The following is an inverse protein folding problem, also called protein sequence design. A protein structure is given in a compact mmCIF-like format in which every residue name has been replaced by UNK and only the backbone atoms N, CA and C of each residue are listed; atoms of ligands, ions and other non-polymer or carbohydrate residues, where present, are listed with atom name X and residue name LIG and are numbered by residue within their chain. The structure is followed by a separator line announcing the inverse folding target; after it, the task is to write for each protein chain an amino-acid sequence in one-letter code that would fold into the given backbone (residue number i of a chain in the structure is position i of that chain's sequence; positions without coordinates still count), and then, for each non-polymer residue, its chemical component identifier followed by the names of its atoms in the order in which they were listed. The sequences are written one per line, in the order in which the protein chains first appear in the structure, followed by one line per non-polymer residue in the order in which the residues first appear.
data_IF_492601085014
#
_entry.id   IF_492601085014
#
_cell.length_a   1.000
_cell.length_b   1.000
_cell.length_c   1.000
_cell.angle_alpha   90.00
_cell.angle_beta   90.00
_cell.angle_gamma   90.00
#
_symmetry.space_group_name_H-M   'P 1'
#
loop_
_entity.id
_entity.type
_entity.pdbx_description
1 polymer ?
#
# COMPACT_ATOMS: atom_id res chain seq x y z
N UNK A 1 8.60 30.69 12.08
CA UNK A 1 9.60 29.89 12.63
C UNK A 1 9.69 29.33 11.33
N UNK A 2 10.81 29.48 10.51
CA UNK A 2 10.85 28.35 9.36
C UNK A 2 11.92 27.05 10.04
N UNK A 3 11.06 26.10 10.15
CA UNK A 3 11.72 24.49 10.41
C UNK A 3 13.24 24.64 9.33
N UNK A 4 14.31 24.52 10.24
CA UNK A 4 15.31 24.14 9.58
C UNK A 4 15.38 22.37 9.18
N UNK A 5 14.85 22.46 7.72
CA UNK A 5 14.44 21.05 7.08
C UNK A 5 16.18 20.48 7.31
N UNK A 6 15.80 19.03 9.01
CA UNK A 6 16.99 18.45 8.83
C UNK A 6 16.79 17.27 7.78
N UNK A 7 18.36 17.21 7.05
CA UNK A 7 18.45 16.03 6.20
C UNK A 7 19.08 14.45 6.55
N UNK A 8 18.84 13.47 5.81
CA UNK A 8 18.64 12.35 6.14
C UNK A 8 19.97 12.24 6.79
N UNK A 9 21.04 12.91 7.17
CA UNK A 9 22.40 12.53 7.15
C UNK A 9 22.40 12.93 9.32
N UNK A 10 21.28 13.83 9.27
CA UNK A 10 21.06 14.24 10.81
C UNK A 10 20.60 13.22 11.82
N UNK A 11 19.59 12.37 10.73
CA UNK A 11 18.64 11.06 11.37
C UNK A 11 19.37 10.18 12.26
N UNK A 12 20.92 10.00 12.13
CA UNK A 12 21.61 9.13 12.84
C UNK A 12 22.12 7.49 11.90
N UNK A 13 20.88 7.63 10.76
CA UNK A 13 21.46 6.33 10.11
C UNK A 13 22.68 6.10 9.71
N UNK A 14 22.99 4.39 9.83
CA UNK A 14 24.14 4.32 9.55
C UNK A 14 24.85 4.35 7.53
N UNK A 15 25.81 4.97 7.74
CA UNK A 15 26.77 5.63 6.85
C UNK A 15 26.48 4.79 5.63
N UNK A 16 26.44 3.07 5.68
CA UNK A 16 25.35 2.31 4.36
C UNK A 16 24.70 2.49 3.99
N UNK A 17 23.85 2.62 4.80
CA UNK A 17 22.40 2.66 4.51
C UNK A 17 21.89 4.36 3.76
N UNK A 18 22.67 5.19 4.52
CA UNK A 18 22.70 6.39 4.45
C UNK A 18 22.88 6.95 2.24
N UNK A 19 24.50 5.77 2.35
CA UNK A 19 24.64 6.08 1.25
C UNK A 19 24.20 5.13 0.09
N UNK A 20 23.46 3.97 0.37
CA UNK A 20 21.96 3.45 -0.63
C UNK A 20 21.02 4.52 -0.53
N UNK A 21 20.28 5.40 0.25
CA UNK A 21 19.11 6.03 -0.11
C UNK A 21 19.45 7.34 -1.05
N UNK A 22 20.66 7.64 -0.64
CA UNK A 22 21.23 8.43 -1.64
C UNK A 22 21.59 8.09 -3.10
N UNK A 23 21.92 7.02 -2.91
CA UNK A 23 21.92 6.27 -4.40
C UNK A 23 21.03 6.34 -5.34
N UNK A 24 19.82 6.52 -4.69
CA UNK A 24 18.29 6.20 -5.06
C UNK A 24 17.80 7.28 -5.45
N UNK A 25 18.02 8.81 -4.84
CA UNK A 25 17.94 10.02 -5.36
C UNK A 25 16.41 10.39 -3.65
N UNK A 26 16.87 10.11 -2.47
CA UNK A 26 16.38 10.55 -1.23
C UNK A 26 17.00 11.96 -0.84
N UNK A 27 16.57 12.85 -1.00
CA UNK A 27 17.21 13.88 -0.57
C UNK A 27 16.36 14.72 0.50
N UNK A 28 15.28 14.85 1.14
CA UNK A 28 14.73 15.34 2.44
C UNK A 28 13.72 14.32 2.93
N UNK A 29 14.08 13.88 4.02
CA UNK A 29 12.83 12.90 4.81
C UNK A 29 11.29 13.47 5.07
N UNK A 30 10.71 12.28 4.72
CA UNK A 30 9.21 13.07 4.76
C UNK A 30 8.85 13.41 6.39
N UNK A 31 8.06 14.05 6.79
CA UNK A 31 7.47 14.29 7.95
C UNK A 31 7.51 13.08 9.15
N UNK A 32 7.23 11.67 8.79
CA UNK A 32 7.24 10.32 8.82
C UNK A 32 8.21 9.98 9.31
N UNK A 33 9.21 10.20 8.11
CA UNK A 33 10.67 9.39 8.64
C UNK A 33 11.31 10.66 9.50
N UNK A 34 11.18 11.61 9.70
CA UNK A 34 12.06 12.88 10.77
C UNK A 34 11.41 12.61 11.63
N UNK A 35 10.26 12.18 12.12
CA UNK A 35 9.71 11.79 13.29
C UNK A 35 10.30 10.17 13.99
N UNK A 36 9.45 9.18 13.13
CA UNK A 36 9.82 8.00 13.31
C UNK A 36 11.41 7.57 13.26
N UNK A 37 12.03 7.67 12.72
CA UNK A 37 13.74 7.56 12.81
C UNK A 37 14.43 7.87 14.26
N UNK A 38 14.68 8.75 14.46
CA UNK A 38 15.51 8.76 15.90
C UNK A 38 14.74 7.94 16.81
N UNK A 39 13.43 7.63 16.91
CA UNK A 39 12.94 7.02 17.76
C UNK A 39 13.36 5.56 17.96
N UNK A 40 13.15 5.58 16.86
CA UNK A 40 12.97 3.73 16.31
C UNK A 40 14.93 3.70 17.12
N UNK A 41 15.32 4.39 16.28
CA UNK A 41 17.19 4.05 16.46
C UNK A 41 17.36 4.11 17.96
N UNK A 42 16.68 4.57 18.85
CA UNK A 42 16.94 4.94 20.30
C UNK A 42 16.22 3.77 20.77
N UNK A 43 15.34 2.83 19.81
CA UNK A 43 15.17 1.38 20.67
C UNK A 43 14.05 1.07 21.22
N UNK A 44 13.18 2.45 21.03
CA UNK A 44 11.91 2.63 21.52
C UNK A 44 10.67 1.61 20.49
N UNK A 45 9.72 0.89 21.40
CA UNK A 45 8.55 0.32 20.71
C UNK A 45 7.91 2.40 20.20
N UNK A 46 6.85 1.75 19.20
CA UNK A 46 6.60 2.97 17.91
C UNK A 46 4.92 2.98 17.57
N UNK A 47 4.32 3.48 17.50
CA UNK A 47 2.84 3.94 17.10
C UNK A 47 2.77 4.85 16.07
N UNK A 48 3.05 4.88 14.61
CA UNK A 48 2.88 5.67 13.27
C UNK A 48 2.24 5.42 12.93
N UNK A 49 0.91 6.62 13.19
CA UNK A 49 -0.48 6.63 12.47
C UNK A 49 0.14 8.01 11.18
N UNK A 50 -0.20 7.38 10.05
CA UNK A 50 0.41 7.66 8.83
C UNK A 50 -0.48 6.95 7.60
N UNK A 51 -1.13 7.45 6.95
CA UNK A 51 -1.50 7.17 5.44
C UNK A 51 -0.59 6.10 3.89
N UNK A 52 -1.07 5.76 3.75
CA UNK A 52 -0.39 5.24 2.45
C UNK A 52 0.59 6.24 1.77
N UNK A 53 1.75 6.10 1.19
CA UNK A 53 2.68 6.84 0.22
C UNK A 53 3.31 8.14 0.85
N UNK A 54 3.36 8.29 2.06
CA UNK A 54 4.09 8.82 3.07
C UNK A 54 5.32 8.59 3.53
N UNK A 55 5.66 7.89 3.05
CA UNK A 55 7.16 7.26 3.03
C UNK A 55 7.41 6.29 4.27
N UNK A 56 6.63 5.51 4.59
CA UNK A 56 6.46 4.54 5.93
C UNK A 56 7.79 3.61 5.79
N UNK A 57 7.73 3.24 4.79
CA UNK A 57 8.93 1.76 4.45
C UNK A 57 9.61 2.73 4.80
N UNK A 58 10.52 3.63 4.13
CA UNK A 58 11.86 3.78 4.74
C UNK A 58 11.75 4.51 5.94
N UNK A 59 11.09 4.75 6.63
CA UNK A 59 11.11 5.18 8.27
C UNK A 59 11.15 3.92 9.34
N UNK A 60 10.72 2.89 8.87
CA UNK A 60 11.41 1.63 9.78
C UNK A 60 12.36 1.05 8.99
N UNK A 61 12.66 0.80 7.92
CA UNK A 61 13.42 0.14 7.15
C UNK A 61 14.55 0.86 7.82
N UNK A 62 14.82 1.85 7.09
CA UNK A 62 16.42 2.87 7.50
C UNK A 62 16.39 2.40 8.72
N UNK A 63 15.84 2.89 10.29
CA UNK A 63 16.50 2.67 11.09
C UNK A 63 16.96 1.01 11.41
N UNK A 64 15.90 0.61 11.17
CA UNK A 64 15.86 -1.05 11.47
C UNK A 64 17.32 -1.52 10.43
N UNK A 65 17.80 -1.10 9.74
CA UNK A 65 18.77 -1.71 8.62
C UNK A 65 19.78 -1.20 9.25
N UNK A 66 19.63 -0.13 9.66
CA UNK A 66 20.98 0.69 10.65
C UNK A 66 21.48 -0.43 11.94
N UNK A 67 20.80 -1.60 12.32
CA UNK A 67 21.04 -2.06 13.32
C UNK A 67 21.44 -3.77 12.97
N UNK A 68 20.87 -3.60 12.13
CA UNK A 68 21.38 -5.60 11.41
C UNK A 68 22.66 -5.37 11.56
N UNK A 69 22.76 -6.84 12.41
CA UNK A 69 24.77 -7.61 11.76
C UNK A 69 24.59 -8.38 11.20
N UNK A 70 25.20 -8.17 9.96
CA UNK A 70 25.20 -8.91 8.59
C UNK A 70 26.19 -10.12 8.88
N UNK A 71 27.03 -10.52 10.14
CA UNK A 71 27.60 -11.57 10.52
C UNK A 71 27.15 -12.91 10.64
N UNK A 72 25.46 -12.38 11.20
CA UNK A 72 24.08 -13.41 11.70
C UNK A 72 23.49 -13.60 10.99
N UNK A 73 23.28 -15.13 10.28
CA UNK A 73 22.64 -15.20 9.00
C UNK A 73 21.61 -16.01 10.13
N UNK A 74 20.85 -15.55 10.56
CA UNK A 74 19.79 -15.93 11.13
C UNK A 74 18.46 -14.76 11.19
N UNK A 75 17.23 -15.09 11.41
CA UNK A 75 16.09 -13.55 11.58
C UNK A 75 16.41 -12.39 12.65
N UNK A 76 16.37 -11.65 12.50
CA UNK A 76 17.03 -10.21 13.02
C UNK A 76 16.02 -9.54 12.96
N UNK A 77 14.96 -9.07 12.04
CA UNK A 77 13.94 -8.23 11.79
C UNK A 77 13.06 -8.90 11.02
N UNK A 78 11.63 -9.12 11.47
CA UNK A 78 10.61 -9.04 10.78
C UNK A 78 9.69 -8.26 10.34
N UNK A 79 9.11 -7.98 9.24
CA UNK A 79 7.81 -7.27 8.83
C UNK A 79 6.68 -7.67 8.17
N UNK A 80 5.65 -7.64 8.96
CA UNK A 80 4.50 -8.28 8.97
C UNK A 80 3.16 -7.05 8.03
N UNK A 81 3.14 -7.81 7.14
CA UNK A 81 2.07 -6.85 6.10
C UNK A 81 0.95 -7.68 5.14
N UNK A 82 -0.39 -7.16 5.06
CA UNK A 82 -1.38 -8.00 4.84
C UNK A 82 -1.36 -8.05 3.60
N UNK A 83 -0.91 -7.88 2.40
CA UNK A 83 -0.69 -8.51 1.42
C UNK A 83 0.80 -8.99 0.63
N UNK A 84 0.45 -9.87 -0.08
CA UNK A 84 1.51 -10.44 -0.85
C UNK A 84 2.47 -9.59 -1.82
N UNK A 85 1.95 -8.83 -2.25
CA UNK A 85 2.08 -7.53 -3.24
C UNK A 85 3.32 -6.39 -2.18
N UNK A 86 2.44 -5.91 -1.19
CA UNK A 86 3.29 -5.38 -0.22
C UNK A 86 4.38 -5.94 0.17
N UNK A 87 4.24 -7.14 0.85
CA UNK A 87 5.33 -8.08 0.88
C UNK A 87 6.77 -8.04 0.43
N UNK A 88 6.39 -8.12 -1.02
CA UNK A 88 7.48 -8.05 -2.09
C UNK A 88 7.83 -5.92 -1.97
N UNK A 89 6.96 -5.44 -2.80
CA UNK A 89 7.73 -4.11 -2.07
C UNK A 89 8.33 -3.52 -1.40
N UNK A 90 8.15 -3.69 0.19
CA UNK A 90 8.48 -3.78 1.38
C UNK A 90 10.19 -4.76 1.22
N UNK A 91 10.55 -6.18 0.81
CA UNK A 91 11.43 -6.79 0.63
C UNK A 91 12.77 -5.84 -0.82
N UNK A 92 11.55 -5.82 -1.48
CA UNK A 92 12.42 -4.88 -2.69
C UNK A 92 13.02 -3.69 -2.18
N UNK A 93 11.77 -3.31 -1.30
CA UNK A 93 12.73 -1.82 -0.43
C UNK A 93 14.08 -2.04 0.50
N UNK A 94 13.88 -3.18 1.00
CA UNK A 94 14.84 -3.42 2.01
C UNK A 94 15.72 -3.92 1.79
N UNK A 95 15.82 -4.66 0.38
CA UNK A 95 16.85 -5.17 -0.44
C UNK A 95 17.78 -3.81 -0.83
N UNK A 96 17.04 -3.01 -1.41
CA UNK A 96 17.71 -1.47 -1.92
C UNK A 96 18.61 -0.88 -0.98
N UNK A 97 17.85 -0.79 0.18
CA UNK A 97 18.09 0.10 1.13
C UNK A 97 19.51 -0.68 2.28
N UNK A 98 19.49 -1.86 1.75
CA UNK A 98 20.84 -2.70 2.13
C UNK A 98 21.44 -3.25 1.29
N UNK A 99 21.76 -2.08 0.09
CA UNK A 99 22.62 -2.73 -1.39
C UNK A 99 24.31 -2.33 -0.46
N UNK A 100 24.42 -1.24 0.29
CA UNK A 100 25.78 -1.23 0.66
C UNK A 100 26.01 -1.50 2.03
N UNK A 101 25.39 -2.81 2.62
CA UNK A 101 25.39 -3.48 3.64
C UNK A 101 25.64 -5.10 3.07
N UNK A 102 26.78 -5.83 3.10
CA UNK A 102 27.35 -6.65 2.07
C UNK A 102 26.95 -7.99 3.55
N UNK A 103 26.56 -8.70 3.26
CA UNK A 103 26.02 -10.08 3.48
C UNK A 103 24.30 -9.84 4.40
N UNK A 104 23.49 -9.28 3.96
CA UNK A 104 22.16 -8.94 4.57
C UNK A 104 21.59 -9.24 3.33
N UNK A 105 20.97 -10.65 4.14
CA UNK A 105 19.68 -11.54 3.28
C UNK A 105 18.50 -11.11 3.64
N UNK A 106 17.27 -10.52 2.18
CA UNK A 106 16.12 -10.62 2.53
C UNK A 106 15.33 -11.58 2.11
N UNK A 107 14.26 -12.44 2.94
CA UNK A 107 13.35 -13.07 2.35
C UNK A 107 11.68 -12.95 2.29
N UNK A 108 11.04 -12.56 1.51
CA UNK A 108 9.66 -12.26 1.43
C UNK A 108 8.86 -13.74 1.47
N UNK A 109 7.99 -13.74 2.26
CA UNK A 109 7.19 -15.00 2.77
C UNK A 109 5.71 -14.78 2.44
N UNK A 110 4.88 -15.19 1.61
CA UNK A 110 3.75 -15.27 1.48
C UNK A 110 2.68 -15.99 1.04
N UNK A 111 1.77 -16.13 0.56
CA UNK A 111 0.78 -17.02 0.47
C UNK A 111 0.26 -17.22 -1.23
N UNK A 112 0.21 -18.05 -1.79
CA UNK A 112 -0.60 -18.51 -3.60
C UNK A 112 0.96 -18.60 -3.90
N UNK A 113 1.97 -18.53 -3.52
CA UNK A 113 3.70 -19.15 -4.28
C UNK A 113 3.90 -20.82 -3.33
N UNK A 114 4.68 -20.83 -4.41
CA UNK A 114 5.00 -22.36 -3.89
C UNK A 114 5.84 -22.14 -2.50
N UNK A 115 5.75 -23.00 -1.58
CA UNK A 115 6.29 -22.91 -0.35
C UNK A 115 8.13 -23.63 -0.63
N UNK A 116 8.36 -24.57 -1.56
CA UNK A 116 9.54 -24.88 -1.39
C UNK A 116 10.84 -23.97 -1.62
N UNK A 117 10.32 -23.02 -2.72
CA UNK A 117 11.36 -21.79 -2.76
C UNK A 117 11.91 -21.08 -1.51
N UNK A 118 10.85 -20.82 -0.57
CA UNK A 118 10.80 -19.67 0.49
C UNK A 118 11.74 -20.45 1.59
N UNK A 119 11.25 -21.86 1.78
CA UNK A 119 12.20 -22.88 2.43
C UNK A 119 13.70 -22.65 2.56
N UNK A 120 13.67 -23.13 0.58
CA UNK A 120 15.31 -22.86 0.41
C UNK A 120 15.92 -21.92 1.01
N UNK A 121 15.17 -20.66 0.61
CA UNK A 121 15.85 -19.01 0.85
C UNK A 121 15.88 -18.60 2.21
N UNK A 122 14.40 -19.19 3.24
CA UNK A 122 15.04 -19.33 4.61
C UNK A 122 16.47 -20.09 5.51
N UNK A 123 16.61 -21.73 4.72
CA UNK A 123 17.57 -21.97 5.13
C UNK A 123 19.15 -21.57 4.82
N UNK A 124 18.89 -20.82 3.47
CA UNK A 124 20.18 -20.06 3.10
C UNK A 124 20.79 -18.67 4.52
N UNK A 125 19.74 -19.00 4.90
CA UNK A 125 19.67 -17.63 6.09
C UNK A 125 19.60 -16.31 5.92
N UNK A 126 18.66 -15.40 6.39
CA UNK A 126 18.33 -14.05 6.26
C UNK A 126 17.88 -13.64 7.39
N UNK A 127 18.56 -12.01 7.78
CA UNK A 127 18.51 -11.12 8.61
C UNK A 127 17.19 -10.23 8.73
N UNK A 128 16.19 -10.82 7.59
CA UNK A 128 14.88 -9.67 7.26
C UNK A 128 13.99 -10.93 6.58
N UNK A 129 12.76 -11.15 7.63
CA UNK A 129 12.09 -11.26 6.80
C UNK A 129 11.05 -10.94 6.40
N UNK A 130 9.84 -10.87 5.65
CA UNK A 130 8.87 -10.02 5.18
C UNK A 130 7.90 -10.77 4.23
N UNK A 131 6.73 -10.94 6.03
CA UNK A 131 5.68 -11.87 5.75
C UNK A 131 4.54 -11.59 5.70
N UNK A 132 3.59 -11.90 4.71
CA UNK A 132 1.71 -12.10 5.45
C UNK A 132 1.72 -13.26 6.08
N UNK A 133 0.44 -12.66 7.40
CA UNK A 133 0.79 -13.57 8.41
C UNK A 133 0.23 -14.91 8.68
N UNK A 134 -0.87 -15.38 7.52
CA UNK A 134 -1.19 -16.80 7.40
C UNK A 134 -0.13 -17.75 6.93
N UNK A 135 0.94 -17.42 6.00
CA UNK A 135 1.95 -18.08 5.31
C UNK A 135 2.98 -18.14 6.61
N UNK A 136 3.40 -16.92 6.65
CA UNK A 136 4.08 -17.18 8.29
C UNK A 136 3.99 -18.11 8.81
N UNK A 137 2.41 -18.34 9.60
CA UNK A 137 2.18 -19.12 10.44
C UNK A 137 2.24 -20.85 9.95
N UNK A 138 2.49 -20.89 8.56
CA UNK A 138 2.69 -22.25 8.05
C UNK A 138 4.08 -22.75 7.57
N UNK A 139 4.88 -21.57 7.85
CA UNK A 139 6.46 -21.93 8.04
C UNK A 139 6.52 -22.43 9.87
N UNK A 140 5.81 -21.65 11.14
CA UNK A 140 5.86 -21.79 11.71
C UNK A 140 5.07 -23.26 12.26
N UNK A 141 4.79 -23.50 11.99
CA UNK A 141 4.30 -24.84 12.30
C UNK A 141 5.11 -26.15 11.56
N UNK A 142 6.05 -25.57 11.02
CA UNK A 142 7.33 -26.67 10.23
C UNK A 142 8.47 -26.19 11.10
N UNK A 143 8.81 -25.29 11.72
CA UNK A 143 9.93 -24.56 12.49
C UNK A 143 9.50 -23.41 13.54
N UNK A 144 9.13 -24.22 14.33
CA UNK A 144 8.50 -23.21 15.65
C UNK A 144 9.68 -22.63 15.83
N UNK A 145 10.98 -22.68 15.94
CA UNK A 145 12.10 -21.80 16.41
C UNK A 145 12.66 -21.32 15.13
N UNK A 146 11.90 -20.71 14.27
CA UNK A 146 11.94 -19.58 13.16
C UNK A 146 12.53 -18.09 13.57
N UNK A 147 11.47 -17.95 14.02
CA UNK A 147 11.15 -16.44 15.01
C UNK A 147 11.92 -15.97 16.12
N UNK A 148 12.96 -17.23 17.01
CA UNK A 148 13.49 -17.62 18.02
C UNK A 148 14.35 -16.08 18.47
N UNK A 149 14.86 -15.72 17.11
CA UNK A 149 16.17 -14.85 17.65
C UNK A 149 15.74 -13.60 16.75
N UNK A 150 14.32 -13.10 16.55
CA UNK A 150 13.62 -11.65 15.33
C UNK A 150 13.99 -10.62 16.90
N UNK A 151 15.22 -9.16 16.57
CA UNK A 151 14.57 -8.78 17.48
C UNK A 151 13.86 -7.44 17.61
N UNK A 152 13.32 -7.39 16.20
CA UNK A 152 12.70 -6.07 15.86
C UNK A 152 11.48 -6.80 15.24
N UNK A 153 10.38 -6.39 16.00
CA UNK A 153 8.66 -6.28 14.62
C UNK A 153 8.81 -4.94 14.03
N UNK A 154 7.95 -5.45 13.01
CA UNK A 154 6.80 -4.12 12.19
C UNK A 154 6.03 -4.90 12.21
N UNK A 155 4.91 -4.30 12.32
CA UNK A 155 3.51 -4.69 11.54
C UNK A 155 2.79 -3.09 10.97
N UNK A 156 3.04 -3.47 9.12
CA UNK A 156 2.60 -2.54 8.18
C UNK A 156 1.70 -2.56 8.26
N UNK A 157 0.81 -1.62 7.87
CA UNK A 157 -0.93 -1.81 7.81
C UNK A 157 -1.63 -2.19 8.60
N UNK A 158 -1.52 -2.16 10.00
CA UNK A 158 -1.59 -2.95 11.07
C UNK A 158 -3.89 -3.38 10.44
N UNK A 159 -4.19 -2.25 10.59
CA UNK A 159 -5.40 -2.05 10.27
C UNK A 159 -6.37 -2.86 9.23
N UNK A 160 -5.45 -2.74 7.73
CA UNK A 160 -5.83 -3.72 7.17
C UNK A 160 -5.53 -5.42 7.36
N UNK A 161 -4.46 -5.66 8.05
CA UNK A 161 -4.68 -7.12 8.52
C UNK A 161 -5.44 -7.32 9.09
N UNK A 162 -6.07 -6.74 10.28
CA UNK A 162 -7.40 -6.65 11.28
C UNK A 162 -8.80 -7.38 10.43
N UNK A 163 -8.61 -6.04 8.86
CA UNK A 163 -9.94 -6.27 8.34
C UNK A 163 -10.07 -7.39 7.53
N UNK A 164 -8.71 -7.87 6.99
CA UNK A 164 -8.48 -9.22 6.81
C UNK A 164 -8.65 -10.47 7.41
N UNK A 165 -8.51 -10.60 8.63
CA UNK A 165 -8.88 -11.15 9.50
C UNK A 165 -7.71 -11.98 10.39
N UNK A 166 -6.83 -11.35 9.74
CA UNK A 166 -5.48 -11.98 10.67
C UNK A 166 -5.18 -12.17 12.01
N UNK A 167 -6.56 -11.56 12.56
CA UNK A 167 -5.91 -11.64 14.34
C UNK A 167 -5.41 -12.89 15.04
N UNK A 168 -6.04 -14.06 14.47
CA UNK A 168 -5.40 -15.40 15.09
C UNK A 168 -4.30 -15.66 14.58
N UNK A 169 -3.78 -15.61 13.60
CA UNK A 169 -2.19 -15.65 12.76
C UNK A 169 -1.50 -14.68 13.27
N UNK A 170 -1.39 -13.09 13.69
CA UNK A 170 -0.72 -12.59 14.65
C UNK A 170 -0.43 -13.11 15.86
N UNK A 171 -1.59 -13.39 16.77
CA UNK A 171 -1.58 -13.97 18.19
C UNK A 171 -0.39 -15.64 17.62
N UNK A 172 -0.88 -16.50 16.76
CA UNK A 172 0.31 -17.15 16.41
C UNK A 172 1.61 -16.94 16.67
N UNK A 173 1.91 -15.51 15.84
CA UNK A 173 3.14 -15.15 15.62
C UNK A 173 3.91 -14.22 16.82
N UNK A 174 2.75 -13.66 17.69
CA UNK A 174 3.15 -13.12 19.10
C UNK A 174 4.23 -14.19 19.86
N UNK A 175 3.10 -15.29 19.85
CA UNK A 175 3.56 -16.04 21.18
C UNK A 175 4.75 -16.69 20.36
N UNK A 176 5.33 -16.90 19.28
CA UNK A 176 6.50 -17.09 18.78
C UNK A 176 7.76 -16.33 18.55
N UNK A 177 7.27 -15.00 18.98
CA UNK A 177 8.44 -14.05 18.99
C UNK A 177 9.35 -13.87 20.20
N UNK A 178 10.25 -13.30 20.44
CA UNK A 178 10.97 -13.16 21.88
C UNK A 178 10.11 -11.81 22.70
N UNK A 179 10.05 -12.14 24.09
CA UNK A 179 9.43 -11.25 24.44
C UNK A 179 10.14 -10.08 24.62
N UNK A 180 11.63 -10.12 24.84
CA UNK A 180 12.25 -8.80 24.72
C UNK A 180 13.00 -8.28 23.11
N UNK A 181 11.76 -7.86 22.29
CA UNK A 181 12.13 -6.99 21.13
C UNK A 181 11.74 -5.91 20.84
N UNK A 182 11.91 -4.81 20.48
CA UNK A 182 11.60 -3.81 19.95
C UNK A 182 10.26 -4.00 19.12
N UNK A 183 9.10 -2.98 18.73
CA UNK A 183 7.88 -3.47 18.02
C UNK A 183 7.55 -1.82 17.46
N UNK A 184 7.42 -2.12 16.23
CA UNK A 184 6.87 -0.90 15.51
C UNK A 184 5.67 -1.04 14.70
N UNK A 185 5.06 -0.17 14.97
CA UNK A 185 3.42 -0.57 14.39
C UNK A 185 2.81 0.77 13.36
N UNK A 186 2.65 0.51 12.44
CA UNK A 186 2.41 1.68 11.45
C UNK A 186 0.99 1.48 11.09
N UNK A 187 0.10 2.12 11.23
CA UNK A 187 -1.56 1.73 10.72
C UNK A 187 -2.57 3.56 10.17
N UNK A 188 -3.10 3.27 9.06
CA UNK A 188 -3.70 4.66 8.73
C UNK A 188 -4.44 5.41 9.64
N UNK A 189 -5.27 4.17 10.64
CA UNK A 189 -6.17 4.35 11.71
C UNK A 189 -5.98 3.55 12.82
N UNK A 190 -6.65 3.83 14.46
CA UNK A 190 -6.03 2.96 15.59
C UNK A 190 -7.67 2.91 15.81
N UNK A 191 -8.63 2.50 15.36
CA UNK A 191 -9.02 1.39 15.65
C UNK A 191 -9.28 0.74 17.50
N UNK A 192 -10.51 0.09 18.05
CA UNK A 192 -10.16 -0.84 19.32
C UNK A 192 -9.31 -1.87 19.45
N UNK A 193 -9.49 -2.29 18.55
CA UNK A 193 -8.85 -3.70 18.06
C UNK A 193 -7.36 -3.23 17.85
N UNK A 194 -7.04 -2.54 16.78
CA UNK A 194 -5.64 -1.81 17.19
C UNK A 194 -5.09 -1.62 18.27
N UNK A 195 -5.76 -0.48 18.90
CA UNK A 195 -5.33 -0.37 20.54
C UNK A 195 -4.66 -1.22 21.00
N UNK A 196 -5.83 -2.63 21.26
CA UNK A 196 -5.57 -3.92 22.03
C UNK A 196 -4.41 -4.72 21.46
N UNK A 197 -4.25 -4.52 20.17
CA UNK A 197 -2.75 -5.59 20.32
C UNK A 197 -1.53 -4.16 20.96
N UNK A 198 -1.94 -3.24 20.56
CA UNK A 198 -0.53 -2.05 21.08
C UNK A 198 -0.11 -2.32 22.60
N UNK A 199 -1.65 -2.13 23.17
CA UNK A 199 -1.66 -2.39 24.84
C UNK A 199 -1.11 -3.43 25.16
N UNK A 200 -1.42 -4.29 24.42
CA UNK A 200 -0.82 -6.31 24.71
C UNK A 200 0.38 -6.31 24.86
N UNK A 201 1.25 -5.90 23.22
CA UNK A 201 2.56 -6.33 22.29
C UNK A 201 4.00 -5.37 22.78
N UNK A 202 3.41 -3.66 23.10
CA UNK A 202 4.20 -2.84 22.90
C UNK A 202 4.17 -2.31 23.89
N UNK A 203 5.65 -1.68 24.63
CA UNK A 203 6.07 -1.30 25.47
C UNK A 203 6.66 -0.13 25.63
N UNK A 204 5.41 1.10 26.84
CA UNK A 204 5.16 1.90 26.21
C UNK A 204 5.57 2.70 25.26
N UNK A 205 4.81 2.47 24.20
CA UNK A 205 5.05 3.07 22.22
C UNK A 205 5.21 4.61 22.52
N UNK A 206 6.11 4.89 21.68
CA UNK A 206 6.46 6.64 21.82
C UNK A 206 4.66 6.73 20.15
N UNK A 207 4.19 7.58 20.16
CA UNK A 207 3.00 7.98 19.21
C UNK A 207 3.62 8.76 18.15
N UNK A 208 3.39 8.95 16.83
CA UNK A 208 3.93 9.60 15.96
C UNK A 208 2.68 9.80 15.43
N UNK A 209 2.04 10.47 15.22
CA UNK A 209 0.78 10.78 14.66
C UNK A 209 1.52 12.25 13.41
N UNK A 210 1.65 11.65 11.98
CA UNK A 210 1.24 12.99 10.77
C UNK A 210 -0.18 12.74 10.86
N UNK A 211 -0.85 13.98 11.11
CA UNK A 211 -1.97 14.32 10.59
C UNK A 211 -1.50 14.16 8.89
N UNK A 212 -3.37 14.00 8.84
CA UNK A 212 -3.71 13.36 7.05
C UNK A 212 -3.13 14.83 6.66
N UNK A 213 -1.84 15.77 6.17
CA UNK A 213 -2.00 16.56 5.31
C UNK A 213 -2.78 16.44 4.27
N UNK A 214 -3.83 16.75 3.79
CA UNK A 214 -4.63 17.14 2.82
C UNK A 214 -3.45 16.71 1.28
N UNK A 215 -2.55 16.87 1.77
CA UNK A 215 -1.48 17.27 0.05
C UNK A 215 -1.36 15.49 -0.85
N UNK A 216 -1.73 14.69 -0.25
CA UNK A 216 -1.89 13.65 -1.60
C UNK A 216 -3.10 13.81 -1.91
N UNK A 217 -4.68 13.95 -0.93
CA UNK A 217 -5.64 14.17 -1.55
C UNK A 217 -5.43 15.57 -2.13
N UNK A 218 -4.74 16.32 -1.58
CA UNK A 218 -4.58 17.91 -2.26
C UNK A 218 -4.29 17.80 -4.16
N UNK A 219 -3.75 17.45 -4.13
CA UNK A 219 -2.82 16.68 -5.52
C UNK A 219 -3.71 15.86 -6.72
N UNK A 220 -4.97 15.47 -5.95
CA UNK A 220 -5.89 14.62 -6.78
C UNK A 220 -6.70 15.46 -6.67
N UNK A 221 -7.09 15.75 -8.02
CA UNK A 221 -8.86 16.25 -8.62
C UNK A 221 -9.61 15.19 -8.13
N UNK A 222 -10.36 15.90 -7.73
CA UNK A 222 -11.80 15.06 -6.87
C UNK A 222 -13.27 14.95 -7.70
N UNK A 223 -13.71 14.43 -8.56
CA UNK A 223 -14.18 14.74 -8.85
C UNK A 223 -15.93 13.51 -8.97
N UNK A 224 -17.19 13.73 -9.12
CA UNK A 224 -17.72 12.89 -9.12
C UNK A 224 -19.16 12.80 -9.74
N UNK A 225 -19.97 11.68 -10.51
CA UNK A 225 -20.62 11.67 -11.30
C UNK A 225 -22.38 11.65 -10.92
N UNK A 226 -23.53 12.36 -10.72
CA UNK A 226 -24.58 11.45 -10.87
C UNK A 226 -25.10 10.84 -11.52
N UNK A 227 -25.31 9.20 -11.28
CA UNK A 227 -25.54 8.62 -12.55
C UNK A 227 -27.11 7.05 -11.73
N UNK A 228 -27.99 6.87 -12.58
CA UNK A 228 -28.44 5.64 -12.30
C UNK A 228 -27.66 4.42 -12.56
N UNK A 229 -27.96 3.56 -11.75
CA UNK A 229 -27.18 1.79 -11.40
C UNK A 229 -27.48 1.71 -12.62
N UNK A 230 -28.61 1.59 -13.34
CA UNK A 230 -28.48 0.99 -14.76
C UNK A 230 -27.52 1.73 -16.14
N UNK A 231 -27.48 2.88 -16.00
CA UNK A 231 -26.70 4.19 -16.31
C UNK A 231 -25.14 3.92 -16.36
N UNK A 232 -24.54 3.20 -15.58
CA UNK A 232 -23.13 3.03 -15.10
C UNK A 232 -22.24 2.99 -16.13
N UNK A 233 -22.53 1.71 -16.99
CA UNK A 233 -21.80 1.38 -17.89
C UNK A 233 -21.89 2.19 -19.81
N UNK A 234 -22.89 2.66 -20.04
CA UNK A 234 -23.01 4.00 -20.86
C UNK A 234 -21.96 5.17 -20.31
N UNK A 235 -22.10 5.26 -18.81
CA UNK A 235 -21.32 6.57 -18.39
C UNK A 235 -20.12 6.62 -18.49
N UNK A 236 -19.26 5.56 -18.10
CA UNK A 236 -17.91 4.93 -18.41
C UNK A 236 -17.66 5.31 -19.45
N UNK A 237 -18.22 4.68 -20.68
CA UNK A 237 -18.03 4.65 -21.94
C UNK A 237 -17.95 6.14 -22.39
N UNK A 238 -18.82 7.01 -22.19
CA UNK A 238 -18.74 8.14 -22.37
C UNK A 238 -17.28 9.10 -21.22
N UNK A 239 -17.59 8.85 -20.38
CA UNK A 239 -16.54 9.49 -19.64
C UNK A 239 -14.88 9.27 -20.07
N UNK A 240 -14.53 7.59 -20.52
CA UNK A 240 -13.37 7.55 -21.09
C UNK A 240 -13.18 7.85 -22.72
N UNK A 241 -13.91 8.11 -23.19
CA UNK A 241 -13.84 9.04 -24.54
C UNK A 241 -13.32 10.38 -24.67
N UNK A 242 -13.56 11.17 -23.08
CA UNK A 242 -13.28 12.28 -23.06
C UNK A 242 -11.95 12.62 -22.14
N UNK A 243 -11.80 11.79 -21.27
CA UNK A 243 -10.70 11.80 -20.08
C UNK A 243 -8.75 11.36 -21.28
N UNK A 244 -8.13 11.63 -20.61
CA UNK A 244 -6.93 11.69 -21.26
C UNK A 244 -6.19 11.01 -19.86
N UNK A 245 -5.95 9.79 -19.99
CA UNK A 245 -4.75 8.96 -18.74
C UNK A 245 -3.72 8.45 -19.34
N UNK A 246 -2.53 7.99 -18.64
CA UNK A 246 -1.43 7.06 -19.06
C UNK A 246 -2.17 5.84 -18.47
N UNK A 247 -2.51 5.32 -17.36
CA UNK A 247 -3.25 4.55 -16.79
C UNK A 247 -4.00 4.42 -16.05
N UNK A 248 -5.30 3.98 -16.12
CA UNK A 248 -6.57 3.98 -14.99
C UNK A 248 -6.88 2.53 -14.26
N UNK A 249 -7.23 3.02 -13.15
CA UNK A 249 -7.63 1.99 -11.80
C UNK A 249 -9.16 2.26 -12.01
N UNK A 250 -10.04 1.28 -12.11
CA UNK A 250 -11.33 0.92 -11.63
C UNK A 250 -11.60 0.34 -10.34
N UNK A 251 -12.57 0.99 -9.72
CA UNK A 251 -12.92 0.06 -8.09
C UNK A 251 -14.26 -0.72 -8.85
N UNK A 252 -14.61 -1.65 -8.29
CA UNK A 252 -15.98 -2.52 -8.57
C UNK A 252 -16.00 -3.56 -7.16
N UNK A 253 -17.05 -3.27 -6.56
CA UNK A 253 -17.78 -4.32 -5.77
C UNK A 253 -17.50 -5.44 -5.45
N UNK A 254 -17.38 -6.31 -6.65
CA UNK A 254 -17.86 -7.43 -6.45
C UNK A 254 -16.54 -8.50 -7.80
N UNK A 255 -16.07 -9.97 -7.49
CA UNK A 255 -15.63 -9.86 -8.19
C UNK A 255 -15.70 -10.22 -10.09
N UNK A 256 -16.92 -10.95 -9.96
CA UNK A 256 -18.13 -11.02 -11.51
C UNK A 256 -17.75 -9.03 -11.78
N UNK A 257 -18.02 -8.15 -11.31
CA UNK A 257 -18.06 -6.82 -11.78
C UNK A 257 -16.33 -6.75 -12.75
N UNK A 258 -15.52 -7.04 -11.95
CA UNK A 258 -14.44 -6.69 -12.44
C UNK A 258 -14.11 -7.72 -14.31
N UNK A 259 -14.65 -8.68 -14.24
CA UNK A 259 -14.49 -9.25 -15.11
C UNK A 259 -15.71 -8.50 -16.42
N UNK A 260 -16.33 -8.62 -16.09
CA UNK A 260 -17.80 -7.87 -16.63
C UNK A 260 -17.81 -6.75 -17.15
N UNK A 261 -16.84 -5.69 -16.39
CA UNK A 261 -16.42 -4.15 -17.24
C UNK A 261 -15.30 -3.88 -17.73
N UNK A 262 -14.28 -5.30 -17.47
CA UNK A 262 -13.04 -5.55 -18.22
C UNK A 262 -13.52 -6.11 -19.82
N UNK A 263 -14.74 -6.78 -19.81
CA UNK A 263 -15.21 -7.41 -21.15
C UNK A 263 -16.32 -6.19 -21.87
N UNK A 264 -16.81 -5.75 -21.33
CA UNK A 264 -17.08 -4.57 -21.71
C UNK A 264 -16.10 -3.32 -22.40
N UNK A 265 -15.28 -2.71 -21.31
CA UNK A 265 -14.24 -2.14 -21.60
C UNK A 265 -13.27 -2.78 -23.32
N UNK A 266 -12.76 -3.83 -23.49
CA UNK A 266 -12.20 -4.60 -24.57
C UNK A 266 -12.75 -4.60 -25.51
N UNK A 267 -13.85 -4.66 -25.96
CA UNK A 267 -14.78 -4.52 -26.72
C UNK A 267 -15.16 -3.39 -27.01
N UNK A 268 -14.92 -2.24 -26.40
CA UNK A 268 -14.91 -1.06 -27.16
C UNK A 268 -13.47 -0.29 -27.46
N UNK A 269 -12.41 -1.47 -27.54
CA UNK A 269 -11.00 -1.17 -27.59
C UNK A 269 -9.92 -0.68 -26.83
N UNK A 270 -10.54 -0.90 -25.54
CA UNK A 270 -9.66 0.09 -24.76
C UNK A 270 -9.04 -1.72 -23.99
N UNK A 271 -7.26 -1.32 -24.01
CA UNK A 271 -5.97 -2.75 -23.33
C UNK A 271 -7.04 -2.68 -21.71
N UNK A 272 -7.85 -3.08 -21.38
CA UNK A 272 -8.40 -3.73 -19.99
C UNK A 272 -7.62 -5.07 -19.65
N UNK A 273 -8.06 -5.08 -18.46
CA UNK A 273 -8.29 -6.36 -17.43
C UNK A 273 -8.93 -6.64 -16.37
N UNK A 274 -9.44 -7.74 -15.74
CA UNK A 274 -9.89 -7.76 -14.70
C UNK A 274 -8.75 -7.84 -13.69
N UNK A 275 -8.86 -7.62 -12.44
CA UNK A 275 -8.14 -7.85 -11.05
C UNK A 275 -8.86 -8.35 -9.61
N UNK A 276 -9.02 -9.85 -9.45
CA UNK A 276 -9.50 -10.01 -8.43
C UNK A 276 -9.10 -10.79 -7.30
N UNK A 277 -9.54 -11.48 -6.57
CA UNK A 277 -8.88 -12.52 -5.35
C UNK A 277 -9.04 -13.96 -6.12
N UNK A 278 -9.70 -14.25 -7.14
CA UNK A 278 -9.96 -15.58 -7.52
C UNK A 278 -8.97 -15.68 -8.37
N UNK A 279 -8.21 -14.97 -9.13
CA UNK A 279 -7.14 -15.27 -10.03
C UNK A 279 -6.01 -16.19 -9.98
N UNK A 280 -5.46 -16.65 -10.62
CA UNK A 280 -3.71 -17.29 -9.86
C UNK A 280 -2.78 -16.38 -10.15
N UNK A 281 -2.16 -16.51 -9.33
CA UNK A 281 -1.24 -15.31 -9.13
C UNK A 281 0.02 -14.83 -10.23
N UNK A 282 0.10 -15.96 -10.61
CA UNK A 282 0.79 -15.65 -11.65
C UNK A 282 0.21 -14.63 -13.14
N UNK A 283 -1.36 -14.64 -13.03
CA UNK A 283 -1.86 -13.86 -13.66
C UNK A 283 -2.18 -12.89 -13.35
N UNK A 284 -2.18 -12.63 -11.82
CA UNK A 284 -2.02 -11.08 -11.59
C UNK A 284 -1.05 -10.63 -11.65
N UNK A 285 0.26 -11.11 -11.15
CA UNK A 285 1.28 -10.63 -11.64
C UNK A 285 2.04 -10.38 -12.53
N UNK A 286 1.40 -11.05 -13.88
CA UNK A 286 1.33 -10.56 -15.11
C UNK A 286 0.23 -9.00 -15.85
N UNK A 287 -0.55 -9.14 -14.71
CA UNK A 287 -1.88 -7.87 -15.27
C UNK A 287 -0.94 -6.24 -14.86
N UNK A 288 -0.43 -6.76 -13.33
CA UNK A 288 0.07 -5.57 -12.71
C UNK A 288 1.48 -5.32 -13.82
N UNK A 289 2.02 -6.46 -13.96
CA UNK A 289 3.33 -5.77 -14.82
C UNK A 289 2.89 -5.44 -16.41
N UNK A 290 1.67 -5.83 -17.00
CA UNK A 290 1.38 -4.95 -18.00
C UNK A 290 1.02 -3.90 -18.00
N UNK A 291 0.11 -3.80 -16.82
CA UNK A 291 -0.04 -1.97 -16.56
C UNK A 291 1.26 -0.93 -15.86
N UNK A 292 2.58 -1.55 -15.56
CA UNK A 292 3.78 -0.78 -15.73
C UNK A 292 4.21 -0.87 -16.92
N UNK A 293 4.50 -1.48 -17.47
CA UNK A 293 4.88 -1.66 -19.09
C UNK A 293 3.78 -0.61 -20.38
N UNK A 294 2.94 -0.61 -19.51
CA UNK A 294 1.94 0.14 -20.70
C UNK A 294 1.22 -0.90 -21.80
N UNK A 295 1.36 -2.12 -21.44
CA UNK A 295 1.04 -3.04 -22.83
C UNK A 295 -0.59 -2.86 -22.46
N UNK A 296 -0.95 -2.96 -21.10
CA UNK A 296 -2.40 -2.85 -20.45
C UNK A 296 -2.54 -0.93 -20.03
N UNK A 297 -3.90 -0.44 -20.43
CA UNK A 297 -4.51 1.10 -19.73
C UNK A 297 -5.06 0.89 -18.95
N UNK A 298 -6.11 -0.20 -18.67
CA UNK A 298 -7.49 -0.05 -17.55
C UNK A 298 -6.84 -1.19 -17.03
N UNK A 299 -7.33 -1.42 -15.15
CA UNK A 299 -7.56 -2.43 -14.67
C UNK A 299 -8.29 -2.24 -13.74
N UNK A 300 -9.49 -3.05 -14.05
CA UNK A 300 -10.44 -2.77 -13.19
C UNK A 300 -10.56 -4.36 -12.17
N UNK A 301 -10.54 -3.48 -10.74
CA UNK A 301 -10.08 -4.11 -9.59
C UNK A 301 -11.13 -4.40 -8.62
N UNK A 302 -11.24 -5.54 -7.76
CA UNK A 302 -11.77 -5.43 -6.51
C UNK A 302 -10.83 -4.41 -5.53
N UNK A 303 -11.46 -3.95 -4.07
CA UNK A 303 -10.45 -2.95 -3.26
C UNK A 303 -9.65 -3.96 -2.79
N UNK A 304 -9.72 -5.25 -2.26
CA UNK A 304 -8.38 -6.24 -1.65
C UNK A 304 -7.43 -6.52 -2.86
N UNK A 305 -7.96 -7.13 -4.47
CA UNK A 305 -7.16 -7.33 -5.28
C UNK A 305 -5.78 -6.12 -5.88
N UNK A 306 -6.88 -4.64 -5.45
CA UNK A 306 -5.82 -3.25 -5.68
C UNK A 306 -5.25 -2.95 -4.59
N UNK A 307 -4.38 -3.82 -3.45
CA UNK A 307 -4.16 -3.27 -2.31
C UNK A 307 -2.61 -3.60 -2.90
N UNK A 308 -2.00 -2.41 -1.90
CA UNK A 308 -0.45 -2.65 -2.06
C UNK A 308 -0.01 -2.39 -3.50
N UNK A 309 -0.81 -2.15 -4.61
CA UNK A 309 -0.73 -2.06 -6.02
C UNK A 309 0.09 -0.41 -5.99
N UNK A 310 1.11 -0.17 -6.00
CA UNK A 310 1.97 0.74 -6.52
C UNK A 310 2.90 0.76 -7.60
N UNK A 311 2.14 1.40 -8.67
CA UNK A 311 2.14 1.78 -10.51
C UNK A 311 2.25 3.22 -10.55
N UNK A 312 3.40 3.45 -10.72
CA UNK A 312 3.26 5.43 -10.84
C UNK A 312 2.95 5.91 -12.15
N UNK A 313 2.55 4.79 -13.15
CA UNK A 313 1.76 5.29 -14.41
C UNK A 313 0.36 6.12 -13.98
N UNK A 314 -0.03 5.26 -13.04
CA UNK A 314 -1.96 5.42 -12.69
C UNK A 314 -2.04 6.71 -12.50
N UNK A 315 -2.53 7.45 -13.62
CA UNK A 315 -2.92 9.03 -13.55
C UNK A 315 -4.37 9.27 -13.12
N UNK A 316 -5.21 8.09 -12.82
CA UNK A 316 -6.46 7.78 -13.02
C UNK A 316 -7.18 6.69 -12.06
N UNK A 317 -8.16 7.40 -11.68
CA UNK A 317 -8.93 6.66 -10.47
C UNK A 317 -10.50 6.56 -10.63
N UNK A 318 -10.67 5.23 -10.79
CA UNK A 318 -12.32 5.76 -11.42
C UNK A 318 -13.20 4.69 -10.69
N UNK A 319 -14.00 5.55 -9.87
CA UNK A 319 -14.57 4.36 -8.28
C UNK A 319 -15.91 4.16 -9.13
N UNK A 320 -16.22 2.96 -10.00
CA UNK A 320 -17.28 2.64 -10.39
C UNK A 320 -18.54 2.23 -9.39
N UNK A 321 -18.06 1.71 -8.13
CA UNK A 321 -19.18 1.52 -6.98
C UNK A 321 -18.17 2.19 -5.68
N UNK A 322 -19.20 2.80 -4.76
CA UNK A 322 -19.00 3.72 -3.85
C UNK A 322 -18.80 2.70 -3.07
N UNK A 323 -16.95 3.26 -2.55
CA UNK A 323 -16.61 2.79 -1.18
C UNK A 323 -17.64 2.39 0.00
N UNK A 324 -17.06 1.05 0.97
CA UNK A 324 -17.71 1.01 2.00
C UNK A 324 -17.74 2.06 3.08
N UNK A 325 -16.56 2.39 2.77
CA UNK A 325 -16.39 4.00 4.25
C UNK A 325 -15.72 4.77 2.89
N UNK A 326 -15.19 6.00 4.09
CA UNK A 326 -14.27 7.26 3.58
C UNK A 326 -12.58 6.95 3.96
N UNK A 327 -12.00 6.21 4.68
CA UNK A 327 -10.93 5.25 4.53
C UNK A 327 -10.81 4.46 3.44
N UNK A 328 -11.54 3.87 2.70
CA UNK A 328 -11.91 2.94 1.53
C UNK A 328 -11.36 3.69 0.41
N UNK A 329 -12.41 4.74 0.16
CA UNK A 329 -12.60 5.82 -0.81
C UNK A 329 -10.60 6.71 -1.03
N UNK A 330 -9.72 7.18 0.47
CA UNK A 330 -8.79 7.37 0.24
C UNK A 330 -7.74 6.89 -0.08
N UNK A 331 -7.77 5.24 0.51
CA UNK A 331 -7.08 4.14 -0.14
C UNK A 331 -7.55 3.78 -1.60
N UNK A 332 -8.36 4.09 -2.28
CA UNK A 332 -8.48 3.88 -3.29
C UNK A 332 -7.66 4.94 -4.25
N UNK A 333 -7.73 6.09 -4.22
CA UNK A 333 -7.57 7.17 -4.85
C UNK A 333 -6.43 7.40 -4.42
N UNK A 334 -5.39 7.17 -3.14
CA UNK A 334 -4.13 6.97 -3.26
C UNK A 334 -3.13 5.83 -4.17
N UNK A 335 -3.67 5.54 -5.14
CA UNK A 335 -3.32 4.61 -6.21
C UNK A 335 -2.47 5.80 -7.72
N UNK A 336 -3.20 7.08 -7.17
CA UNK A 336 -2.78 8.29 -7.92
C UNK A 336 -2.33 9.21 -7.39
N UNK A 337 -1.51 9.86 -7.90
CA UNK A 337 -0.89 11.12 -7.42
C UNK A 337 0.03 11.05 -6.41
N UNK A 338 0.89 10.02 -7.01
CA UNK A 338 2.25 9.36 -6.36
C UNK A 338 3.82 10.50 -6.79
N UNK A 339 4.43 10.54 -6.31
CA UNK A 339 5.93 11.01 -6.31
C UNK A 339 5.41 12.25 -6.87
N UNK A 340 5.11 13.26 -6.21
CA UNK A 340 4.67 14.64 -6.49
C UNK A 340 3.53 14.61 -7.77
N UNK A 341 3.01 13.66 -8.50
CA UNK A 341 2.67 13.70 -9.96
C UNK A 341 1.09 14.31 -9.49
N UNK A 342 0.76 14.84 -9.99
CA UNK A 342 -1.30 15.23 -10.29
C UNK A 342 -1.92 14.17 -10.49
N UNK A 343 -2.68 13.92 -10.00
CA UNK A 343 -3.73 12.37 -10.18
C UNK A 343 -5.22 13.55 -10.19
N UNK A 344 -5.81 11.79 -11.15
CA UNK A 344 -7.56 12.39 -11.33
C UNK A 344 -8.66 11.26 -10.56
N UNK A 345 -9.25 12.00 -9.77
CA UNK A 345 -10.24 10.68 -9.02
C UNK A 345 -11.86 10.99 -9.86
N UNK A 346 -12.61 9.73 -9.81
CA UNK A 346 -13.96 10.18 -10.59
C UNK A 346 -14.39 9.08 -9.52
N UNK A 347 -15.41 9.69 -9.03
CA UNK A 347 -16.66 8.48 -8.48
C UNK A 347 -17.74 8.52 -9.00
N UNK A 348 -19.13 7.66 -9.41
CA UNK A 348 -20.23 7.16 -10.09
C UNK A 348 -20.79 7.20 -8.66
N UNK A 349 -21.88 8.17 -8.70
CA UNK A 349 -22.74 8.29 -7.38
C UNK A 349 -24.62 8.04 -7.72
N UNK A 350 -24.48 7.13 -7.28
CA UNK A 350 -26.21 7.07 -7.24
C UNK A 350 -27.10 8.12 -6.33
N UNK A 351 -28.28 7.73 -6.39
CA UNK A 351 -28.94 8.94 -5.37
C UNK A 351 -29.18 8.96 -4.18
N UNK A 352 -28.79 6.92 -3.96
CA UNK A 352 -29.30 6.31 -2.95
C UNK A 352 -27.59 6.56 -1.36
N UNK A 353 -26.24 7.03 -2.87
CA UNK A 353 -24.96 6.95 -2.51
C UNK A 353 -24.68 8.42 -2.17
N UNK A 354 -25.28 9.62 -2.08
CA UNK A 354 -25.47 10.81 -1.92
C UNK A 354 -24.79 11.14 -0.19
N UNK A 355 -25.41 10.23 0.63
CA UNK A 355 -25.05 10.45 2.12
C UNK A 355 -23.85 10.07 2.11
N UNK A 356 -23.17 9.29 1.56
CA UNK A 356 -22.14 8.37 1.68
C UNK A 356 -20.87 9.48 1.17
N UNK A 357 -21.05 9.94 0.09
CA UNK A 357 -20.02 11.48 -0.74
C UNK A 357 -20.48 12.47 0.51
N UNK A 358 -21.71 12.77 1.19
CA UNK A 358 -21.29 13.75 2.57
C UNK A 358 -20.72 13.33 3.38
N UNK A 359 -20.46 12.14 3.46
CA UNK A 359 -19.76 11.54 4.98
C UNK A 359 -17.93 11.55 3.91
N UNK A 360 -17.89 11.14 3.18
CA UNK A 360 -16.20 11.27 2.71
C UNK A 360 -16.21 12.91 2.45
N UNK A 361 -16.83 13.59 1.91
CA UNK A 361 -16.10 14.90 1.70
C UNK A 361 -15.71 15.77 3.33
N UNK A 362 -16.67 14.94 4.13
CA UNK A 362 -16.37 15.76 5.69
C UNK A 362 -15.50 15.07 6.25
N UNK A 363 -15.05 13.72 5.89
CA UNK A 363 -13.85 12.97 6.26
C UNK A 363 -12.73 13.18 5.70
N UNK A 364 -12.34 13.87 4.27
CA UNK A 364 -11.43 13.82 3.22
C UNK A 364 -11.03 15.53 3.66
N UNK A 365 -12.04 16.39 4.26
CA UNK A 365 -12.11 18.05 4.18
C UNK A 365 -11.88 18.77 2.83
N UNK A 366 -12.70 17.73 2.04
CA UNK A 366 -11.96 18.33 0.47
C UNK A 366 -13.78 18.23 -0.32
N UNK A 367 -14.04 18.92 -1.03
CA UNK A 367 -15.40 18.94 -1.83
C UNK A 367 -14.94 17.85 -3.05
N UNK A 368 -16.20 16.58 -3.40
CA UNK A 368 -16.05 16.05 -4.47
C UNK A 368 -16.96 16.96 -5.60
N UNK A 369 -16.31 17.41 -6.69
CA UNK A 369 -16.50 18.41 -7.52
C UNK A 369 -17.75 17.41 -8.32
N UNK A 370 -18.87 18.36 -8.95
CA UNK A 370 -19.81 17.43 -9.51
C UNK A 370 -19.36 18.16 -11.20
N UNK A 371 -19.52 16.99 -11.95
CA UNK A 371 -19.16 16.72 -13.29
C UNK A 371 -20.68 16.18 -14.34
N UNK A 372 -20.60 16.75 -15.49
CA UNK A 372 -21.60 16.21 -15.92
C UNK A 372 -21.31 15.19 -16.80
N UNK A 373 -22.36 14.02 -17.26
CA UNK A 373 -21.92 13.03 -18.23
C UNK A 373 -21.61 13.98 -19.99
N UNK A 374 -20.20 13.74 -19.93
CA UNK A 374 -20.23 14.16 -21.87
C UNK A 374 -21.55 13.99 -22.69
N UNK A 375 -21.63 14.88 -23.00
CA UNK A 375 -22.63 15.15 -24.26
C UNK A 375 -21.88 14.46 -25.64
N UNK A 376 -22.83 13.86 -26.76
CA UNK A 376 -22.72 13.35 -27.97
C UNK A 376 -21.88 14.28 -28.87
N UNK A 377 -21.71 15.96 -29.17
CA UNK A 377 -20.91 16.75 -29.55
C UNK A 377 -19.38 16.40 -28.64
N UNK A 378 -19.58 16.86 -27.22
CA UNK A 378 -18.19 16.60 -26.94
C UNK A 378 -17.44 15.36 -27.02
N UNK A 379 -17.90 14.20 -26.87
CA UNK A 379 -17.37 12.87 -27.31
C UNK A 379 -16.72 13.15 -28.48
N UNK A 380 -17.85 13.78 -29.75
CA UNK A 380 -17.16 13.32 -31.16
C UNK A 380 -16.41 14.34 -31.40
N UNK A 381 -16.05 15.41 -30.71
CA UNK A 381 -14.83 16.36 -30.72
C UNK A 381 -13.98 15.60 -30.29
N UNK A 382 -13.70 14.84 -28.99
CA UNK A 382 -12.48 13.91 -28.35
C UNK A 382 -12.25 12.76 -29.36
N UNK A 383 -13.17 12.21 -30.19
CA UNK A 383 -13.03 11.11 -31.06
C UNK A 383 -12.01 12.12 -32.37
N UNK A 384 -12.37 13.12 -32.79
CA UNK A 384 -11.61 13.77 -33.66
C UNK A 384 -10.31 14.47 -33.31
N UNK A 385 -10.14 14.87 -31.90
CA UNK A 385 -8.82 15.72 -31.85
C UNK A 385 -7.63 14.07 -31.31
N UNK A 386 -8.15 12.43 -31.17
CA UNK A 386 -7.21 11.50 -31.22
C UNK A 386 -6.92 11.24 -32.80
#
# INVERSE_FOLDING_TARGET
MTQETVGFAALGIHPNVLAAIVAVGYEEPSPIQAQSIPLILEGHDMIGQAQTGTGKTAAFALPLLSRIDPSRREPQMLVLVPTRELALQVATACETYSKQLPGVGVVAVYGGAPMGPQLKALRQGAQILVATPGRLCDHLRRDEKLLATVQRLVLDEADEMLKLGFMDDLEVIFEALPESRQTVLFSATLPASIRGIAERHLKQPKHVKIAAKTQTVARIEQVHLMVHADQKAGSIQRLLEVEQFDALIAFVRTKQATLDYAELLERQGYRAAALNGDMPQAQRERVIESLKDGSLDIVIATDVAARGLDVPRITHVLNIDMPYDPESYVHRIGRTGRAGREGRALLLVTPRERRMLQVIERVTGQKVGEVRLPDAETVLEARLAR
#
